data_IF_657850553807
#
_entry.id   IF_657850553807
#
_cell.length_a   1.000
_cell.length_b   1.000
_cell.length_c   1.000
_cell.angle_alpha   90.00
_cell.angle_beta   90.00
_cell.angle_gamma   90.00
#
_symmetry.space_group_name_H-M   'P 1'
#
loop_
_entity.id
_entity.type
_entity.pdbx_description
1 polymer ?
#
# COMPACT_ATOMS: atom_id res chain seq x y z
N UNK A 1 12.52 -10.22 -10.89
CA UNK A 1 12.37 -9.47 -10.14
C UNK A 1 13.01 -9.84 -8.57
N UNK A 2 13.78 -9.16 -8.40
CA UNK A 2 14.38 -9.82 -6.60
C UNK A 2 13.51 -10.01 -5.49
N UNK A 3 13.49 -10.62 -4.55
CA UNK A 3 12.73 -10.29 -3.47
C UNK A 3 13.01 -9.01 -3.09
N UNK A 4 14.14 -8.62 -2.64
CA UNK A 4 14.52 -6.88 -2.36
C UNK A 4 13.61 -6.03 -3.06
N UNK A 5 13.15 -6.15 -4.26
CA UNK A 5 12.35 -4.98 -5.49
C UNK A 5 10.83 -5.34 -4.76
N UNK A 6 10.48 -6.24 -4.53
CA UNK A 6 9.25 -6.53 -4.04
C UNK A 6 8.83 -5.81 -2.88
N UNK A 7 9.83 -6.48 -1.81
CA UNK A 7 9.83 -5.74 -0.98
C UNK A 7 9.51 -3.91 -1.01
N UNK A 8 10.49 -3.32 -1.62
CA UNK A 8 10.86 -2.06 -2.11
C UNK A 8 9.21 -1.61 -2.80
N UNK A 9 8.52 -2.33 -3.71
CA UNK A 9 7.39 -2.44 -4.20
C UNK A 9 6.33 -2.04 -2.71
N UNK A 10 6.03 -2.64 -2.00
CA UNK A 10 5.48 -2.87 -0.99
C UNK A 10 5.22 -1.30 0.02
N UNK A 11 6.75 -1.26 0.38
CA UNK A 11 6.79 0.04 1.18
C UNK A 11 6.66 1.13 0.47
N UNK A 12 6.82 1.16 -0.77
CA UNK A 12 6.43 2.58 -1.59
C UNK A 12 4.02 2.05 -1.47
N UNK A 13 3.93 1.69 -1.66
CA UNK A 13 2.60 1.24 -2.29
C UNK A 13 1.70 1.38 -0.81
N UNK A 14 2.67 1.32 0.38
CA UNK A 14 1.97 1.71 1.81
C UNK A 14 1.88 3.19 1.95
N UNK A 15 3.27 3.86 1.47
CA UNK A 15 3.28 5.24 2.07
C UNK A 15 2.55 5.84 1.24
N UNK A 16 2.18 5.63 0.01
CA UNK A 16 1.15 6.14 -0.70
C UNK A 16 -0.18 5.94 -0.43
N UNK A 17 -0.89 4.81 0.12
CA UNK A 17 -2.23 4.61 0.73
C UNK A 17 -1.76 5.44 2.34
N UNK A 18 -0.57 5.23 2.89
CA UNK A 18 -0.77 6.18 4.30
C UNK A 18 -1.03 7.80 4.05
N UNK A 19 -0.65 8.32 3.01
CA UNK A 19 -0.43 9.42 2.63
C UNK A 19 -2.18 9.85 2.68
N UNK A 20 -3.06 9.09 1.71
CA UNK A 20 -3.83 9.37 1.41
C UNK A 20 -5.10 9.48 2.01
N UNK A 21 -4.61 8.46 3.10
CA UNK A 21 -5.54 8.14 4.23
C UNK A 21 -5.18 9.47 5.57
N UNK A 22 -3.99 9.99 5.53
CA UNK A 22 -3.68 10.85 6.46
C UNK A 22 -4.37 12.12 5.58
N UNK A 23 -4.61 12.31 3.84
CA UNK A 23 -5.27 13.74 3.39
C UNK A 23 -7.09 13.17 3.46
N UNK A 24 -7.13 11.85 4.38
CA UNK A 24 -8.59 11.43 3.88
C UNK A 24 -9.00 10.81 4.91
N UNK A 25 -9.24 11.18 6.01
CA UNK A 25 -8.82 9.81 7.45
C UNK A 25 -10.49 9.13 7.51
N UNK A 26 -11.50 9.48 6.57
CA UNK A 26 -12.92 8.69 6.41
C UNK A 26 -12.74 7.65 5.54
N UNK A 27 -12.33 8.18 4.43
CA UNK A 27 -12.01 7.14 2.77
C UNK A 27 -10.28 6.58 2.56
N UNK A 28 -9.89 7.61 2.46
CA UNK A 28 -8.21 7.38 2.03
C UNK A 28 -8.07 6.50 1.03
N UNK A 29 -9.17 5.91 0.19
CA UNK A 29 -8.54 4.85 -1.09
C UNK A 29 -7.89 5.54 -2.11
N UNK A 30 -7.26 4.52 -2.72
CA UNK A 30 -6.49 4.96 -3.78
C UNK A 30 -6.77 4.08 -5.25
N UNK A 31 -6.95 4.50 -6.20
CA UNK A 31 -7.39 3.46 -7.47
C UNK A 31 -6.05 2.48 -8.15
N UNK A 32 -6.15 1.65 -8.28
CA UNK A 32 -5.36 0.63 -9.23
C UNK A 32 -4.30 0.92 -10.00
N UNK A 33 -5.10 1.63 -10.72
CA UNK A 33 -4.35 2.55 -11.72
C UNK A 33 -3.64 3.62 -11.28
N UNK A 34 -3.41 4.42 -10.47
CA UNK A 34 -2.25 4.79 -9.79
C UNK A 34 -1.12 4.66 -9.09
N UNK A 35 -1.36 3.16 -8.79
CA UNK A 35 -0.19 2.18 -8.36
C UNK A 35 0.58 2.14 -9.63
N UNK A 36 -0.21 1.87 -10.85
CA UNK A 36 0.94 1.42 -11.69
C UNK A 36 1.04 2.37 -12.25
N UNK A 37 0.95 3.76 -12.29
CA UNK A 37 1.25 4.82 -12.80
C UNK A 37 2.59 5.41 -11.79
N UNK A 38 2.46 5.02 -10.77
CA UNK A 38 3.51 5.80 -10.02
C UNK A 38 4.76 4.30 -9.94
N UNK A 39 4.40 3.63 -9.71
CA UNK A 39 5.44 2.39 -9.06
C UNK A 39 5.69 1.06 -10.30
N UNK A 40 4.91 0.98 -11.66
CA UNK A 40 4.97 0.05 -12.53
C UNK A 40 4.11 -0.97 -12.55
N UNK A 41 4.42 -2.10 -12.57
CA UNK A 41 4.17 -3.61 -12.11
C UNK A 41 3.94 -3.97 -10.61
N UNK A 42 3.29 -3.59 -9.79
CA UNK A 42 3.61 -3.43 -7.99
C UNK A 42 1.69 -4.74 -7.85
N UNK A 43 1.71 -5.53 -8.87
CA UNK A 43 0.70 -6.12 -9.16
C UNK A 43 0.41 -7.37 -7.69
N UNK A 44 1.96 -8.04 -7.55
CA UNK A 44 2.33 -9.18 -6.76
C UNK A 44 2.57 -8.29 -5.31
N UNK A 45 3.04 -7.35 -5.64
CA UNK A 45 3.30 -6.17 -4.00
C UNK A 45 1.45 -5.80 -3.13
N UNK A 46 0.92 -5.66 -4.15
CA UNK A 46 -0.39 -5.05 -3.74
C UNK A 46 -0.89 -6.87 -3.31
N UNK A 47 -0.82 -7.68 -3.45
CA UNK A 47 -1.79 -9.10 -3.45
C UNK A 47 -0.81 -9.10 -2.46
N UNK A 48 -0.04 -9.26 -1.55
CA UNK A 48 0.40 -9.62 -0.66
C UNK A 48 0.64 -8.73 0.53
N UNK A 49 0.24 -7.88 0.29
CA UNK A 49 -0.02 -6.58 1.37
C UNK A 49 -1.66 -6.98 1.67
N UNK A 50 -2.49 -7.01 0.77
CA UNK A 50 -4.04 -7.76 0.73
C UNK A 50 -4.17 -8.89 1.40
N UNK A 51 -3.23 -9.96 1.57
CA UNK A 51 -3.21 -11.25 1.99
C UNK A 51 -2.85 -10.96 3.74
N UNK A 52 -1.58 -10.57 3.86
CA UNK A 52 -0.90 -10.37 5.32
C UNK A 52 -2.32 -9.25 5.91
N UNK A 53 -3.50 -8.46 5.25
CA UNK A 53 -4.10 -7.93 5.81
C UNK A 53 -3.95 -6.16 6.39
N UNK A 54 -2.98 -5.95 5.72
CA UNK A 54 -2.17 -4.44 5.97
C UNK A 54 -2.75 -3.35 4.88
N UNK A 55 -3.63 -4.42 3.70
CA UNK A 55 -4.07 -3.35 3.00
C UNK A 55 -5.57 -3.98 2.70
N UNK A 56 -6.77 -2.98 2.75
CA UNK A 56 -7.82 -3.73 2.15
C UNK A 56 -8.18 -2.95 0.33
N UNK A 57 -8.65 -4.34 -0.33
CA UNK A 57 -9.26 -4.14 -1.43
C UNK A 57 -10.55 -4.00 -2.15
N UNK A 58 -11.19 -2.95 -2.51
CA UNK A 58 -12.67 -2.97 -2.80
C UNK A 58 -12.59 -2.64 -4.21
N UNK A 59 -13.09 -3.53 -4.86
CA UNK A 59 -13.29 -3.76 -6.62
C UNK A 59 -11.80 -3.70 -6.74
N UNK A 60 -11.67 -2.12 -7.70
CA UNK A 60 -10.24 -1.64 -8.56
C UNK A 60 -9.64 -0.43 -7.58
N UNK A 61 -10.40 -0.38 -5.93
CA UNK A 61 -9.81 0.64 -5.14
C UNK A 61 -9.29 -0.37 -4.01
N UNK A 62 -7.84 0.52 -3.52
CA UNK A 62 -7.01 -0.12 -1.91
C UNK A 62 -6.97 1.28 -1.41
N UNK A 63 -6.83 0.43 -0.22
CA UNK A 63 -7.03 1.33 1.15
C UNK A 63 -6.01 0.55 2.42
N UNK A 64 -5.22 1.32 3.42
CA UNK A 64 -4.58 1.49 4.05
C UNK A 64 -5.18 0.63 5.15
N UNK A 65 -4.81 -0.43 6.11
CA UNK A 65 -5.52 -0.81 7.05
C UNK A 65 -5.05 -0.49 8.31
N UNK A 66 -5.63 -0.45 9.68
CA UNK A 66 -5.19 -0.23 11.32
C UNK A 66 -3.32 -0.91 11.29
N UNK A 67 -3.84 -2.26 11.11
CA UNK A 67 -2.25 -2.98 10.70
C UNK A 67 -1.52 -2.58 9.84
N UNK A 68 -1.47 -1.98 8.25
CA UNK A 68 -0.78 -1.46 7.57
C UNK A 68 -0.12 0.02 8.04
N UNK A 69 -1.20 0.97 8.90
CA UNK A 69 -0.32 1.46 9.30
C UNK A 69 0.43 1.68 10.15
N UNK A 70 0.25 0.77 11.35
CA UNK A 70 1.26 0.40 12.42
C UNK A 70 2.41 -0.52 12.00
N UNK A 71 2.30 -0.65 10.87
CA UNK A 71 3.29 -1.31 10.08
C UNK A 71 4.78 -0.47 9.25
N UNK A 72 3.61 0.65 8.25
CA UNK A 72 4.39 1.97 7.69
C UNK A 72 4.71 2.69 8.92
N UNK A 73 4.34 2.79 10.25
CA UNK A 73 4.84 3.95 10.94
C UNK A 73 6.20 3.15 11.67
N UNK A 74 6.14 1.91 12.24
CA UNK A 74 7.15 0.88 12.48
C UNK A 74 8.66 0.86 11.87
N UNK A 75 7.98 0.77 10.25
CA UNK A 75 9.20 0.81 9.17
C UNK A 75 10.11 1.75 8.62
N UNK A 76 8.97 2.93 9.04
CA UNK A 76 9.34 4.88 9.00
C UNK A 76 10.58 5.10 9.97
N UNK A 77 10.25 4.69 11.00
CA UNK A 77 10.80 5.31 12.62
C UNK A 77 12.20 4.67 12.79
N UNK A 78 12.80 3.80 11.90
CA UNK A 78 13.79 3.48 12.21
C UNK A 78 14.95 3.35 11.14
#
# INVERSE_FOLDING_TARGET
MTTTEHQQLRRKALKMLYTARAKDPETGWVYGREFTEALGNCEFALAVLVEIGQVKREGHQYRITGPGVVAFEQEDGQ
#
